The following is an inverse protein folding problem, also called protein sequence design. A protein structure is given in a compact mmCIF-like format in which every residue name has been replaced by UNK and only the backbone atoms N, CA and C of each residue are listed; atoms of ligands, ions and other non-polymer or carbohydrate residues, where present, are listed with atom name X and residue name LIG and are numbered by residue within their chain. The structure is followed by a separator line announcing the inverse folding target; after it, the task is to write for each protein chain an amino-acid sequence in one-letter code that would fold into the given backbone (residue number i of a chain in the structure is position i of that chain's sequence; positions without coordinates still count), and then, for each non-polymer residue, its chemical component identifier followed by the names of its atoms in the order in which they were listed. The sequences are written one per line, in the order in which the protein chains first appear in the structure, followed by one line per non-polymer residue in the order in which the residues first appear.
data_IF_137523495821
#
_entry.id   IF_137523495821
#
_cell.length_a   1.000
_cell.length_b   1.000
_cell.length_c   1.000
_cell.angle_alpha   90.00
_cell.angle_beta   90.00
_cell.angle_gamma   90.00
#
_symmetry.space_group_name_H-M   'P 1'
#
loop_
_entity.id
_entity.type
_entity.pdbx_description
1 polymer ?
#
# COMPACT_ATOMS: atom_id res chain seq x y z
N UNK A 1 -73.32 11.10 72.78
CA UNK A 1 -73.93 10.36 71.65
C UNK A 1 -72.79 11.11 70.71
N UNK A 2 -72.50 9.37 69.76
CA UNK A 2 -71.91 10.03 68.54
C UNK A 2 -71.23 11.19 67.92
N UNK A 3 -70.24 10.90 67.09
CA UNK A 3 -68.77 9.52 66.57
C UNK A 3 -68.21 10.00 65.74
N UNK A 4 -66.85 9.54 65.40
CA UNK A 4 -65.47 9.35 64.06
C UNK A 4 -65.16 10.83 64.02
N UNK A 5 -63.27 10.28 63.64
CA UNK A 5 -62.54 9.30 63.08
C UNK A 5 -62.74 10.57 61.49
N UNK A 6 -61.54 10.94 60.82
CA UNK A 6 -59.88 10.05 60.76
C UNK A 6 -59.35 10.86 60.08
N UNK A 7 -57.95 11.36 60.48
CA UNK A 7 -56.64 11.11 59.95
C UNK A 7 -56.12 11.30 58.45
N UNK A 8 -55.20 11.73 58.16
CA UNK A 8 -54.01 11.79 56.97
C UNK A 8 -54.30 11.81 55.48
N UNK A 9 -53.67 12.20 54.96
CA UNK A 9 -52.30 12.09 54.12
C UNK A 9 -51.70 13.39 53.87
N UNK A 10 -50.21 13.59 54.10
CA UNK A 10 -48.89 13.72 52.82
C UNK A 10 -49.08 12.89 51.56
N UNK A 11 -48.98 14.00 50.94
CA UNK A 11 -48.66 13.30 49.50
C UNK A 11 -46.69 13.35 49.16
N UNK A 12 -46.58 12.79 49.49
CA UNK A 12 -45.01 12.37 48.68
C UNK A 12 -44.69 12.31 47.62
N UNK A 13 -44.87 12.66 46.56
CA UNK A 13 -44.48 12.25 45.25
C UNK A 13 -42.56 11.15 44.91
N UNK A 14 -42.70 10.35 44.61
CA UNK A 14 -41.70 9.54 44.18
C UNK A 14 -41.83 9.23 43.69
N UNK A 15 -40.83 9.76 42.72
CA UNK A 15 -40.42 9.99 41.23
C UNK A 15 -39.21 9.31 41.00
N UNK A 16 -39.71 7.53 40.69
CA UNK A 16 -38.49 6.84 40.41
C UNK A 16 -37.86 7.57 39.13
N UNK A 17 -36.14 7.82 39.25
CA UNK A 17 -35.39 7.98 38.10
C UNK A 17 -34.96 7.05 37.94
N UNK A 18 -35.80 6.45 36.98
CA UNK A 18 -34.96 5.41 36.13
C UNK A 18 -33.43 5.77 35.30
N UNK A 19 -32.45 5.83 36.20
CA UNK A 19 -31.08 6.05 35.45
C UNK A 19 -30.72 4.96 34.22
N UNK A 20 -30.60 5.73 33.42
CA UNK A 20 -30.53 4.99 31.93
C UNK A 20 -29.18 4.74 32.17
N UNK A 21 -28.60 3.46 32.38
CA UNK A 21 -26.96 3.21 32.01
C UNK A 21 -26.51 3.06 30.90
N UNK A 22 -25.35 3.74 30.22
CA UNK A 22 -24.58 3.35 29.11
C UNK A 22 -23.56 2.51 29.14
N UNK A 23 -23.43 1.50 28.79
CA UNK A 23 -21.75 0.59 28.84
C UNK A 23 -21.12 0.19 27.61
N UNK A 24 -20.06 -0.45 27.93
CA UNK A 24 -19.35 -0.98 26.78
C UNK A 24 -18.83 -2.44 26.96
N UNK A 25 -19.08 -3.38 25.61
CA UNK A 25 -19.05 -4.72 25.32
C UNK A 25 -18.28 -4.86 24.68
N UNK A 26 -17.51 -6.15 24.91
CA UNK A 26 -16.10 -6.69 24.06
C UNK A 26 -17.11 -8.01 23.25
N UNK A 27 -17.18 -7.59 21.81
CA UNK A 27 -16.93 -8.34 21.13
C UNK A 27 -15.58 -9.07 19.43
N UNK A 28 -15.90 -10.40 19.56
CA UNK A 28 -15.31 -11.31 19.59
C UNK A 28 -15.82 -11.94 18.15
N UNK A 29 -15.51 -11.71 16.83
CA UNK A 29 -16.08 -12.14 15.57
C UNK A 29 -15.14 -13.13 14.73
N UNK A 30 -15.32 -13.52 14.02
CA UNK A 30 -14.72 -14.25 12.85
C UNK A 30 -15.74 -14.79 11.30
N UNK A 31 -14.74 -14.28 10.19
CA UNK A 31 -15.62 -14.84 9.04
C UNK A 31 -14.37 -15.60 7.94
N UNK A 32 -14.84 -16.46 7.87
CA UNK A 32 -15.75 -17.23 7.53
C UNK A 32 -15.90 -18.05 9.33
N UNK A 33 -17.19 -18.82 9.13
CA UNK A 33 -17.71 -19.85 10.67
C UNK A 33 -16.39 -20.97 10.52
N UNK A 34 -15.94 -21.11 9.77
CA UNK A 34 -15.22 -22.50 10.06
C UNK A 34 -14.04 -22.31 8.92
N UNK A 35 -12.95 -23.10 9.05
CA UNK A 35 -11.96 -22.97 7.97
C UNK A 35 -11.59 -24.59 7.21
N UNK A 36 -11.71 -24.34 6.40
CA UNK A 36 -11.31 -25.64 5.25
C UNK A 36 -10.09 -25.21 4.85
N UNK A 37 -9.45 -26.61 4.88
CA UNK A 37 -8.17 -26.78 4.62
C UNK A 37 -8.34 -26.66 2.98
N UNK A 38 -7.23 -26.17 2.49
CA UNK A 38 -7.06 -25.83 1.16
C UNK A 38 -8.19 -24.99 0.04
N UNK A 39 -9.58 -24.40 1.08
CA UNK A 39 -10.48 -24.21 0.51
C UNK A 39 -10.72 -22.58 0.70
N UNK A 40 -10.51 -22.38 2.02
CA UNK A 40 -10.53 -21.08 2.77
C UNK A 40 -9.57 -19.94 1.80
N UNK A 41 -10.00 -19.27 1.55
CA UNK A 41 -8.99 -18.28 1.07
C UNK A 41 -8.23 -17.38 1.99
N UNK A 42 -9.23 -16.92 2.77
CA UNK A 42 -8.90 -15.69 3.39
C UNK A 42 -9.83 -16.00 4.96
N UNK A 43 -9.78 -15.71 5.95
CA UNK A 43 -10.02 -16.08 7.40
C UNK A 43 -9.88 -14.55 8.32
N UNK A 44 -10.58 -14.22 8.66
CA UNK A 44 -10.62 -12.68 9.37
C UNK A 44 -10.84 -13.13 11.01
N UNK A 45 -10.33 -12.89 11.72
CA UNK A 45 -10.84 -12.64 13.47
C UNK A 45 -11.05 -11.23 14.13
N UNK A 46 -11.60 -10.30 13.82
CA UNK A 46 -11.95 -9.51 14.76
C UNK A 46 -12.53 -8.69 16.41
N UNK A 47 -11.33 -8.66 16.97
CA UNK A 47 -12.19 -8.00 18.30
C UNK A 47 -12.23 -6.36 18.73
N UNK A 48 -13.40 -6.32 18.76
CA UNK A 48 -13.68 -4.84 18.93
C UNK A 48 -14.41 -4.54 20.83
N UNK A 49 -14.56 -3.03 21.27
CA UNK A 49 -15.29 -2.60 22.10
C UNK A 49 -16.33 -1.98 21.37
N UNK A 50 -17.25 -2.09 21.50
CA UNK A 50 -18.79 -1.07 21.18
C UNK A 50 -19.32 -0.77 22.41
N UNK A 51 -20.02 0.31 22.14
CA UNK A 51 -20.98 0.90 23.39
C UNK A 51 -22.13 -0.14 23.22
N UNK A 52 -22.89 -0.57 24.31
CA UNK A 52 -23.81 -1.04 24.70
C UNK A 52 -25.33 0.01 24.26
N UNK A 53 -25.30 0.78 23.38
CA UNK A 53 -26.63 1.26 23.39
C UNK A 53 -28.31 0.52 23.40
N UNK A 54 -28.90 0.68 25.14
CA UNK A 54 -29.93 0.98 25.43
C UNK A 54 -30.28 -0.75 25.44
N UNK A 55 -29.67 -1.55 25.95
CA UNK A 55 -30.14 -2.89 26.31
C UNK A 55 -30.29 -3.39 27.29
N UNK A 56 -31.29 -4.07 27.64
CA UNK A 56 -31.70 -4.34 29.11
C UNK A 56 -31.57 -6.00 28.84
N UNK A 57 -30.53 -6.03 30.07
CA UNK A 57 -29.94 -7.85 30.18
C UNK A 57 -28.48 -7.73 30.70
N UNK A 58 -28.74 -8.09 32.22
CA UNK A 58 -27.28 -8.33 33.07
C UNK A 58 -27.76 -9.91 33.98
N UNK A 59 -27.25 -10.80 33.64
CA UNK A 59 -27.62 -11.97 34.64
C UNK A 59 -25.99 -12.58 34.07
N UNK A 60 -25.06 -12.47 35.51
CA UNK A 60 -23.99 -13.42 35.36
C UNK A 60 -22.92 -14.14 34.72
N UNK A 61 -21.68 -13.97 34.23
CA UNK A 61 -20.52 -15.40 34.72
C UNK A 61 -19.73 -14.25 35.18
N UNK A 62 -18.27 -15.18 35.43
CA UNK A 62 -17.20 -14.58 35.66
C UNK A 62 -15.80 -13.74 34.89
N UNK A 63 -16.28 -13.41 33.94
CA UNK A 63 -15.68 -12.83 32.74
C UNK A 63 -17.02 -11.25 32.51
N UNK A 64 -15.96 -10.69 32.60
CA UNK A 64 -16.58 -8.81 32.22
C UNK A 64 -17.09 -8.84 31.19
N UNK A 65 -17.61 -8.94 30.13
CA UNK A 65 -18.04 -8.95 28.88
C UNK A 65 -18.82 -7.81 28.69
N UNK A 66 -19.31 -7.17 29.85
CA UNK A 66 -20.20 -5.98 29.35
C UNK A 66 -20.07 -5.39 30.91
N UNK A 67 -19.81 -3.38 30.72
CA UNK A 67 -19.98 -2.86 31.78
C UNK A 67 -20.89 -2.17 31.80
N UNK A 68 -21.63 -1.32 33.58
CA UNK A 68 -22.32 -0.86 32.98
C UNK A 68 -22.21 1.02 33.01
N UNK A 69 -20.84 1.45 32.38
CA UNK A 69 -20.34 2.48 32.44
C UNK A 69 -19.69 2.69 31.29
N UNK A 70 -19.74 3.54 30.54
CA UNK A 70 -18.83 4.12 29.07
C UNK A 70 -17.71 3.96 29.37
N UNK A 71 -17.09 3.44 28.98
CA UNK A 71 -14.93 3.59 28.68
C UNK A 71 -15.10 4.54 28.09
N UNK A 72 -14.09 5.28 29.09
CA UNK A 72 -13.35 6.43 28.28
C UNK A 72 -11.93 6.46 27.62
N UNK A 73 -11.37 5.69 27.73
CA UNK A 73 -9.87 5.19 26.85
C UNK A 73 -9.73 3.52 26.91
N UNK A 74 -9.11 3.37 25.64
CA UNK A 74 -8.85 2.15 25.68
C UNK A 74 -7.03 2.27 25.56
N UNK A 75 -6.20 1.33 26.28
CA UNK A 75 -5.20 1.44 26.78
C UNK A 75 -4.16 0.09 25.91
N UNK A 76 -4.98 -1.00 26.05
CA UNK A 76 -4.10 -2.01 24.84
C UNK A 76 -5.45 -3.02 24.63
N UNK A 77 -4.98 -3.73 23.29
CA UNK A 77 -6.10 -4.88 22.91
C UNK A 77 -4.98 -6.10 23.05
N UNK A 78 -5.48 -7.58 23.24
CA UNK A 78 -4.33 -8.41 23.26
C UNK A 78 -5.38 -9.44 22.71
N UNK A 79 -4.92 -10.64 21.49
CA UNK A 79 -5.55 -11.51 21.07
C UNK A 79 -4.52 -13.07 21.41
N UNK A 80 -4.90 -13.67 22.24
CA UNK A 80 -4.08 -15.36 22.11
C UNK A 80 -4.50 -16.61 21.83
N UNK A 81 -3.99 -17.04 21.44
CA UNK A 81 -5.00 -18.44 21.18
C UNK A 81 -4.85 -19.77 22.14
N UNK A 82 -5.59 -19.99 22.71
CA UNK A 82 -5.88 -21.04 23.37
C UNK A 82 -4.98 -22.15 23.86
N UNK A 83 -4.91 -22.99 22.90
CA UNK A 83 -4.23 -24.23 22.81
C UNK A 83 -2.94 -24.44 23.25
N UNK A 84 -2.05 -23.29 23.29
CA UNK A 84 -0.81 -22.93 23.95
C UNK A 84 -0.55 -21.63 24.66
N UNK A 85 -1.59 -21.08 24.92
CA UNK A 85 -1.32 -19.48 25.44
C UNK A 85 -0.90 -18.84 24.29
N UNK A 86 -0.82 -19.05 22.89
CA UNK A 86 0.51 -18.14 22.06
C UNK A 86 -0.45 -16.67 21.67
N UNK A 87 0.49 -15.95 22.02
CA UNK A 87 0.57 -14.37 21.84
C UNK A 87 0.22 -14.72 19.98
N UNK A 88 -1.04 -13.99 19.89
CA UNK A 88 -1.48 -13.69 18.16
C UNK A 88 -1.11 -12.30 17.13
N UNK A 89 -1.78 -11.66 18.44
CA UNK A 89 -1.60 -9.97 17.83
C UNK A 89 -2.13 -9.28 19.26
N UNK A 90 -1.34 -8.14 19.05
CA UNK A 90 -1.29 -7.17 20.18
C UNK A 90 -1.08 -5.50 19.68
N UNK A 91 -1.99 -4.54 20.65
CA UNK A 91 -1.91 -3.17 19.87
C UNK A 91 -2.13 -2.53 21.66
N UNK A 92 -1.45 -1.80 21.23
CA UNK A 92 -1.02 -0.83 22.70
C UNK A 92 -0.75 0.48 22.65
N UNK A 93 -1.16 1.19 23.40
CA UNK A 93 -0.95 3.01 23.39
C UNK A 93 0.10 3.57 23.10
N UNK A 94 1.56 2.62 23.50
CA UNK A 94 3.20 2.94 22.92
C UNK A 94 3.26 2.55 21.12
N UNK A 95 2.75 1.71 20.71
CA UNK A 95 2.91 1.32 19.54
C UNK A 95 1.66 2.06 19.12
N UNK A 96 2.35 2.89 17.34
CA UNK A 96 1.53 3.60 16.25
C UNK A 96 0.86 2.88 15.47
N UNK A 97 1.30 1.17 15.49
CA UNK A 97 0.76 0.64 14.72
C UNK A 97 -0.12 -1.17 15.61
N UNK A 98 -0.93 -1.38 15.02
CA UNK A 98 -1.15 -3.12 15.51
C UNK A 98 -0.18 -3.82 14.99
N UNK A 99 0.62 -4.87 15.72
CA UNK A 99 1.44 -5.72 15.70
C UNK A 99 1.11 -7.60 15.66
N UNK A 100 1.41 -8.22 14.40
CA UNK A 100 1.55 -9.38 14.81
C UNK A 100 2.52 -10.08 15.50
N UNK A 101 2.01 -11.15 16.26
CA UNK A 101 2.96 -11.80 17.57
C UNK A 101 3.64 -13.17 16.73
N UNK A 102 2.42 -13.77 16.35
CA UNK A 102 2.68 -14.75 15.28
C UNK A 102 2.25 -15.32 14.09
N UNK A 103 2.63 -16.01 13.09
CA UNK A 103 1.74 -16.15 11.54
C UNK A 103 2.48 -14.74 10.94
N UNK A 104 3.59 -14.79 11.14
CA UNK A 104 4.07 -13.45 10.38
C UNK A 104 4.02 -13.62 8.46
N UNK A 105 3.90 -14.45 8.48
CA UNK A 105 4.39 -14.30 6.52
C UNK A 105 2.54 -14.70 5.80
N UNK A 106 1.88 -15.21 7.07
CA UNK A 106 0.43 -15.05 6.34
C UNK A 106 -0.35 -14.23 6.91
N UNK A 107 -0.26 -13.92 7.85
CA UNK A 107 -1.23 -13.01 8.72
C UNK A 107 -0.69 -11.30 8.51
N UNK A 108 -2.22 -10.46 7.94
CA UNK A 108 -1.59 -9.21 8.44
C UNK A 108 -2.99 -8.63 9.66
N UNK A 109 -2.23 -7.46 10.17
CA UNK A 109 -3.03 -7.12 11.30
C UNK A 109 -3.53 -5.70 11.35
N UNK A 110 -4.48 -5.23 11.45
CA UNK A 110 -4.82 -3.71 11.62
C UNK A 110 -5.74 -3.47 12.85
N UNK A 111 -5.38 -2.47 13.69
CA UNK A 111 -6.47 -2.78 14.69
C UNK A 111 -6.26 -0.24 15.41
N UNK A 112 -7.56 0.18 16.02
CA UNK A 112 -7.33 1.19 16.10
C UNK A 112 -7.60 0.94 17.61
N UNK A 113 -7.54 2.23 18.87
CA UNK A 113 -7.32 2.23 20.16
C UNK A 113 -8.62 3.80 20.10
N UNK A 114 -8.97 4.39 19.21
CA UNK A 114 -10.09 4.99 19.22
C UNK A 114 -9.68 6.48 19.70
N UNK A 115 -8.43 6.49 19.41
CA UNK A 115 -7.66 7.71 19.54
C UNK A 115 -7.84 9.22 19.08
N UNK A 116 -8.26 9.14 17.99
CA UNK A 116 -9.12 10.17 16.69
C UNK A 116 -10.59 9.77 17.11
N UNK A 117 -11.10 10.08 18.11
CA UNK A 117 -12.66 10.46 18.23
C UNK A 117 -13.48 11.27 17.02
N UNK A 118 -13.16 11.13 15.77
CA UNK A 118 -13.84 11.61 15.12
C UNK A 118 -15.09 10.45 14.83
N UNK A 119 -16.40 10.91 15.00
CA UNK A 119 -17.66 9.96 14.90
C UNK A 119 -17.74 9.27 14.20
N UNK A 120 -17.09 8.05 14.19
CA UNK A 120 -17.79 6.63 13.62
C UNK A 120 -19.32 6.47 13.37
N UNK A 121 -19.76 6.16 12.27
CA UNK A 121 -21.19 5.67 12.53
C UNK A 121 -21.54 4.73 13.16
N UNK A 122 -20.43 3.95 13.36
CA UNK A 122 -20.12 2.72 14.58
C UNK A 122 -20.25 2.90 15.90
N UNK A 123 -20.55 2.35 16.81
CA UNK A 123 -20.33 2.67 18.01
C UNK A 123 -19.30 1.92 18.66
N UNK A 124 -18.50 1.59 18.03
CA UNK A 124 -17.02 0.94 17.61
C UNK A 124 -15.66 1.66 18.46
N UNK A 125 -15.46 1.42 19.79
CA UNK A 125 -14.51 2.89 20.26
C UNK A 125 -13.10 1.94 20.12
N UNK A 126 -13.10 0.83 20.02
CA UNK A 126 -11.69 0.50 19.30
C UNK A 126 -11.36 -1.61 18.87
N UNK A 127 -10.70 -1.33 18.05
CA UNK A 127 -10.44 -2.95 17.55
C UNK A 127 -9.34 -3.38 17.34
N UNK A 128 -9.00 -4.56 16.74
CA UNK A 128 -8.27 -5.41 16.36
C UNK A 128 -8.67 -6.38 15.80
N UNK A 129 -8.00 -6.50 14.36
CA UNK A 129 -8.81 -7.31 13.36
C UNK A 129 -7.66 -7.84 12.61
N UNK A 130 -7.55 -9.61 12.76
CA UNK A 130 -6.41 -10.37 12.43
C UNK A 130 -6.77 -10.97 11.34
N UNK A 131 -6.51 -10.60 9.89
CA UNK A 131 -6.29 -11.18 8.67
C UNK A 131 -5.45 -12.43 8.30
N UNK A 132 -5.70 -13.77 8.15
CA UNK A 132 -4.90 -14.71 7.68
C UNK A 132 -5.32 -15.08 5.79
N UNK A 133 -4.04 -15.32 4.96
CA UNK A 133 -4.44 -15.46 3.85
C UNK A 133 -3.89 -17.29 3.44
N UNK A 134 -5.07 -17.91 3.43
CA UNK A 134 -5.13 -19.40 3.41
C UNK A 134 -4.33 -19.71 4.44
N UNK A 135 -5.39 -19.77 5.97
CA UNK A 135 -5.60 -20.64 7.15
C UNK A 135 -5.77 -21.53 6.92
N UNK A 136 -4.85 -22.53 8.15
CA UNK A 136 -4.19 -23.83 8.02
C UNK A 136 -4.90 -24.60 9.33
N UNK A 137 -5.28 -25.46 9.59
CA UNK A 137 -5.46 -25.86 10.96
C UNK A 137 -4.53 -25.24 12.46
N UNK A 138 -3.35 -24.83 11.89
CA UNK A 138 -2.76 -24.48 13.30
C UNK A 138 -3.67 -22.82 13.43
N UNK A 139 -4.28 -22.77 12.94
CA UNK A 139 -5.04 -21.33 12.78
C UNK A 139 -6.45 -21.21 13.19
N UNK A 140 -7.13 -22.65 13.72
CA UNK A 140 -8.01 -23.45 14.31
C UNK A 140 -7.81 -23.86 15.72
N UNK A 141 -8.90 -23.39 16.76
CA UNK A 141 -9.18 -23.98 18.14
C UNK A 141 -9.60 -22.56 19.36
N UNK A 142 -9.56 -22.60 20.01
CA UNK A 142 -9.97 -21.38 20.64
C UNK A 142 -9.45 -19.97 20.86
N UNK A 143 -10.25 -19.06 20.72
CA UNK A 143 -8.99 -17.72 20.79
C UNK A 143 -9.70 -17.07 21.96
N UNK A 144 -9.08 -16.00 22.92
CA UNK A 144 -9.37 -15.02 23.68
C UNK A 144 -8.85 -13.66 23.28
N UNK A 145 -9.89 -13.20 23.17
CA UNK A 145 -9.45 -11.37 23.16
C UNK A 145 -9.79 -10.73 24.12
N UNK A 146 -8.52 -9.90 24.88
CA UNK A 146 -8.59 -9.16 26.08
C UNK A 146 -8.37 -7.78 26.14
N UNK A 147 -9.11 -6.76 26.27
CA UNK A 147 -8.88 -5.55 25.98
C UNK A 147 -8.99 -4.52 27.76
N UNK A 148 -8.06 -3.99 27.90
CA UNK A 148 -7.22 -3.01 28.83
C UNK A 148 -7.85 -1.78 28.78
N UNK A 149 -8.99 -1.04 28.91
CA UNK A 149 -9.36 0.05 29.35
C UNK A 149 -9.47 1.12 30.88
N UNK A 150 -9.79 1.93 30.77
CA UNK A 150 -9.56 3.12 31.79
C UNK A 150 -11.38 3.55 31.91
N UNK A 151 -11.99 3.32 32.99
CA UNK A 151 -13.44 4.26 32.91
C UNK A 151 -13.06 5.84 33.02
N UNK A 152 -14.61 6.50 33.79
CA UNK A 152 -14.48 7.54 33.68
C UNK A 152 -14.18 8.23 35.34
N UNK A 153 -13.79 7.55 35.90
CA UNK A 153 -13.00 7.37 37.42
C UNK A 153 -11.57 7.01 37.41
N UNK A 154 -11.09 6.73 36.07
CA UNK A 154 -9.73 6.39 36.03
C UNK A 154 -9.21 4.73 36.14
N UNK A 155 -10.28 4.27 36.55
CA UNK A 155 -10.43 2.70 36.91
C UNK A 155 -9.95 2.08 36.05
N UNK A 156 -8.55 0.71 35.58
CA UNK A 156 -8.71 -0.05 34.97
C UNK A 156 -9.34 -0.71 35.11
N UNK A 157 -10.01 -1.12 33.97
CA UNK A 157 -11.04 -2.44 33.76
C UNK A 157 -10.68 -2.93 32.30
N UNK A 158 -10.85 -4.80 32.69
CA UNK A 158 -10.20 -5.41 31.69
C UNK A 158 -11.47 -6.18 31.35
N UNK A 159 -11.87 -6.15 29.73
CA UNK A 159 -12.53 -7.13 29.33
C UNK A 159 -11.97 -8.02 28.50
N UNK A 160 -12.74 -9.16 28.51
CA UNK A 160 -12.16 -10.41 28.00
C UNK A 160 -13.15 -11.29 27.40
N UNK A 161 -13.74 -11.77 26.51
CA UNK A 161 -14.30 -12.66 25.68
C UNK A 161 -13.48 -13.30 24.39
N UNK A 162 -13.66 -15.37 25.04
CA UNK A 162 -13.39 -15.75 23.97
C UNK A 162 -14.49 -16.66 22.76
N UNK A 163 -13.89 -16.91 22.17
CA UNK A 163 -14.53 -17.94 20.70
C UNK A 163 -13.79 -18.60 20.14
N UNK A 164 -14.20 -19.86 19.36
CA UNK A 164 -13.78 -21.27 19.21
C UNK A 164 -14.23 -21.16 17.45
N UNK A 165 -13.14 -20.89 16.72
CA UNK A 165 -12.60 -21.36 15.22
C UNK A 165 -12.42 -23.36 14.65
N UNK A 166 -13.64 -23.29 14.28
CA UNK A 166 -13.91 -24.79 13.94
C UNK A 166 -12.91 -25.26 12.79
N UNK A 167 -12.47 -26.35 12.29
CA UNK A 167 -11.57 -27.01 11.41
C UNK A 167 -13.03 -27.90 10.91
N UNK A 168 -13.45 -27.52 9.29
CA UNK A 168 -14.30 -28.41 8.68
C UNK A 168 -13.85 -28.57 7.31
N UNK A 169 -14.11 -30.47 7.40
CA UNK A 169 -13.77 -30.55 5.98
C UNK A 169 -14.60 -30.59 4.83
N UNK A 170 -13.65 -30.62 3.72
CA UNK A 170 -14.53 -29.68 2.78
C UNK A 170 -15.61 -31.07 2.30
N UNK A 171 -16.21 -30.34 1.41
CA UNK A 171 -17.23 -31.74 1.20
C UNK A 171 -16.88 -31.60 -0.25
N UNK A 172 -17.55 -33.22 -0.86
CA UNK A 172 -16.61 -33.41 -2.36
C UNK A 172 -17.24 -32.54 -3.29
N UNK A 173 -18.81 -31.74 -3.04
CA UNK A 173 -18.60 -30.80 -4.27
C UNK A 173 -17.94 -30.11 -3.96
N UNK A 174 -18.02 -29.32 -2.83
CA UNK A 174 -16.87 -27.88 -2.86
C UNK A 174 -15.51 -28.36 -3.18
N UNK A 175 -14.81 -29.35 -3.44
CA UNK A 175 -13.99 -29.70 -4.44
C UNK A 175 -13.83 -29.95 -5.29
N UNK A 176 -15.11 -30.58 -5.72
CA UNK A 176 -15.01 -30.44 -7.39
C UNK A 176 -15.79 -28.95 -8.10
N UNK A 177 -16.68 -28.40 -6.82
CA UNK A 177 -16.76 -27.01 -7.72
C UNK A 177 -15.17 -26.06 -7.74
N UNK A 178 -14.57 -26.31 -6.64
CA UNK A 178 -12.76 -25.84 -6.45
C UNK A 178 -11.98 -26.21 -7.81
N UNK A 179 -12.09 -27.71 -8.09
CA UNK A 179 -10.99 -28.32 -9.23
C UNK A 179 -12.00 -27.41 -10.55
N UNK A 180 -13.30 -27.25 -10.75
CA UNK A 180 -14.15 -26.64 -11.98
C UNK A 180 -13.02 -24.89 -12.40
N UNK A 181 -13.15 -24.54 -11.06
CA UNK A 181 -12.54 -23.27 -10.94
C UNK A 181 -11.22 -23.14 -11.03
N UNK A 182 -10.16 -23.97 -10.52
CA UNK A 182 -9.05 -24.13 -10.89
C UNK A 182 -8.86 -24.00 -12.53
N UNK A 183 -9.57 -25.12 -12.98
CA UNK A 183 -9.10 -25.47 -14.66
C UNK A 183 -9.78 -24.23 -15.80
N UNK A 184 -10.67 -23.58 -15.05
CA UNK A 184 -10.93 -22.43 -15.44
C UNK A 184 -10.07 -21.22 -15.33
N UNK A 185 -9.67 -20.91 -14.25
CA UNK A 185 -8.09 -20.10 -13.84
C UNK A 185 -6.61 -20.39 -14.71
N UNK A 186 -6.88 -21.75 -14.94
CA UNK A 186 -5.38 -21.87 -15.89
C UNK A 186 -5.79 -21.95 -17.32
N UNK A 187 -7.32 -21.87 -18.19
CA UNK A 187 -7.44 -21.93 -19.45
C UNK A 187 -7.31 -19.97 -19.45
N UNK A 188 -8.00 -19.77 -18.43
CA UNK A 188 -7.71 -17.60 -18.89
C UNK A 188 -6.20 -17.42 -18.62
N UNK A 189 -5.40 -18.06 -17.61
CA UNK A 189 -3.72 -17.30 -17.51
C UNK A 189 -3.11 -18.47 -18.65
N UNK A 190 -3.31 -19.10 -19.50
CA UNK A 190 -2.62 -19.93 -20.57
C UNK A 190 -3.71 -18.51 -21.46
N UNK A 191 -4.23 -18.04 -22.28
CA UNK A 191 -4.93 -17.02 -23.05
C UNK A 191 -4.14 -15.66 -22.30
N UNK A 192 -3.98 -15.41 -21.14
CA UNK A 192 -3.17 -14.33 -20.87
C UNK A 192 -1.40 -14.38 -21.51
N UNK A 193 -1.05 -15.55 -21.32
CA UNK A 193 0.45 -15.62 -21.56
C UNK A 193 0.45 -15.34 -22.91
N UNK A 194 -0.68 -15.86 -23.83
CA UNK A 194 -0.60 -16.04 -25.48
C UNK A 194 -0.47 -14.50 -25.76
N UNK A 195 -1.36 -13.75 -25.23
CA UNK A 195 -1.16 -12.24 -25.27
C UNK A 195 -0.08 -11.70 -24.70
N UNK A 196 0.56 -12.26 -23.84
CA UNK A 196 1.57 -10.86 -23.78
C UNK A 196 2.90 -11.84 -24.37
N UNK A 197 3.14 -12.87 -24.98
CA UNK A 197 3.51 -13.67 -25.88
C UNK A 197 4.08 -13.08 -26.94
N UNK A 198 2.50 -12.91 -27.74
CA UNK A 198 2.24 -12.28 -29.01
C UNK A 198 2.54 -10.69 -28.72
N UNK A 199 2.09 -10.02 -27.72
CA UNK A 199 2.90 -8.34 -27.66
C UNK A 199 4.29 -8.23 -26.99
N UNK A 200 5.16 -9.76 -26.85
CA UNK A 200 6.46 -9.25 -26.66
C UNK A 200 7.17 -9.67 -28.00
N UNK A 201 6.44 -10.49 -28.99
CA UNK A 201 7.35 -10.88 -30.35
C UNK A 201 6.71 -9.68 -31.11
N UNK A 202 5.65 -9.03 -30.82
CA UNK A 202 5.32 -7.48 -31.65
C UNK A 202 6.44 -6.28 -31.08
N UNK A 203 7.03 -6.61 -30.40
CA UNK A 203 8.01 -5.50 -29.74
C UNK A 203 9.18 -5.99 -30.65
N UNK A 204 9.88 -5.45 -31.42
CA UNK A 204 11.06 -4.99 -31.98
C UNK A 204 11.85 -4.43 -31.21
N UNK A 205 13.26 -4.41 -30.58
CA UNK A 205 13.81 -3.86 -29.66
C UNK A 205 14.20 -2.38 -30.62
N UNK A 206 14.03 -1.51 -29.82
CA UNK A 206 14.16 0.13 -30.61
C UNK A 206 15.34 0.00 -31.59
N UNK A 207 15.65 0.49 -32.65
CA UNK A 207 16.60 0.48 -33.61
C UNK A 207 17.52 1.72 -32.72
N UNK A 208 18.44 1.50 -32.32
CA UNK A 208 19.71 2.53 -31.72
C UNK A 208 20.52 2.08 -32.20
N UNK A 209 21.66 3.21 -32.24
CA UNK A 209 22.88 3.88 -33.11
C UNK A 209 23.70 4.76 -32.17
N UNK A 210 24.91 4.33 -32.23
CA UNK A 210 25.77 5.71 -31.90
C UNK A 210 27.30 5.83 -32.25
N UNK A 211 27.40 6.73 -32.17
CA UNK A 211 29.11 7.16 -32.50
C UNK A 211 29.85 8.24 -31.99
N UNK A 212 30.81 8.37 -32.50
CA UNK A 212 31.66 9.85 -31.94
C UNK A 212 32.58 10.08 -33.37
N UNK A 213 32.55 11.55 -33.49
CA UNK A 213 32.99 12.60 -34.17
C UNK A 213 34.00 13.45 -33.94
N UNK A 214 35.24 13.34 -34.45
CA UNK A 214 36.19 14.36 -34.09
C UNK A 214 36.34 15.54 -34.35
N UNK A 215 36.45 16.73 -34.39
CA UNK A 215 36.83 17.80 -34.73
C UNK A 215 37.86 18.47 -34.37
N UNK A 216 39.10 18.61 -35.39
CA UNK A 216 40.24 18.90 -34.97
C UNK A 216 40.95 20.29 -35.44
N UNK A 217 41.80 21.22 -34.64
CA UNK A 217 42.50 22.37 -35.00
C UNK A 217 41.52 23.18 -35.95
N UNK A 218 40.80 24.54 -34.75
CA UNK A 218 39.69 25.40 -35.77
C UNK A 218 40.09 26.28 -36.57
N UNK A 219 41.60 26.29 -36.52
CA UNK A 219 42.23 27.42 -37.68
C UNK A 219 41.87 26.64 -39.10
N UNK A 220 41.74 25.24 -39.33
CA UNK A 220 41.16 24.46 -40.19
C UNK A 220 39.70 24.49 -40.95
N UNK A 221 39.13 25.06 -39.84
CA UNK A 221 37.75 25.18 -40.19
C UNK A 221 37.36 26.50 -41.34
N UNK A 222 35.86 26.13 -42.06
CA UNK A 222 35.33 26.52 -42.71
C UNK A 222 35.20 28.30 -42.00
N UNK A 223 35.08 29.01 -42.75
CA UNK A 223 34.34 29.97 -42.34
C UNK A 223 32.91 30.22 -42.44
N UNK A 224 32.49 30.81 -41.77
CA UNK A 224 30.94 31.11 -41.85
C UNK A 224 30.37 31.49 -43.19
N UNK A 225 29.93 31.10 -44.11
CA UNK A 225 29.12 31.44 -45.65
C UNK A 225 28.44 32.76 -45.20
N UNK A 226 28.07 32.94 -44.31
CA UNK A 226 27.19 34.32 -44.01
C UNK A 226 27.84 35.54 -43.13
N UNK A 227 29.09 35.30 -43.14
CA UNK A 227 30.01 36.07 -42.51
C UNK A 227 29.94 36.91 -41.33
N UNK A 228 29.33 35.63 -39.99
CA UNK A 228 29.09 36.28 -38.71
C UNK A 228 30.63 35.59 -38.00
N UNK A 229 31.56 35.44 -38.56
CA UNK A 229 32.93 35.51 -37.50
C UNK A 229 32.72 34.12 -36.90
N UNK A 230 31.79 33.41 -37.40
CA UNK A 230 31.94 31.87 -36.75
C UNK A 230 32.77 30.77 -37.55
N UNK A 231 33.30 29.81 -37.51
CA UNK A 231 34.13 28.77 -38.28
C UNK A 231 33.46 27.79 -37.80
N UNK A 232 33.35 26.43 -39.15
CA UNK A 232 33.06 25.24 -39.10
C UNK A 232 33.62 24.22 -39.60
N UNK A 233 33.36 22.82 -38.97
CA UNK A 233 33.53 21.51 -39.39
C UNK A 233 32.52 20.80 -39.54
N UNK A 234 32.53 20.32 -40.94
CA UNK A 234 31.21 19.36 -41.17
C UNK A 234 31.40 17.75 -41.22
N UNK A 235 31.02 16.74 -40.50
CA UNK A 235 31.09 15.19 -40.92
C UNK A 235 30.27 14.58 -41.21
N UNK A 236 29.71 14.13 -42.31
CA UNK A 236 29.04 12.96 -43.24
C UNK A 236 28.78 11.85 -41.92
N UNK A 237 27.91 11.74 -41.28
CA UNK A 237 27.53 10.42 -40.23
C UNK A 237 26.30 9.43 -41.31
N UNK A 238 26.99 8.30 -41.50
CA UNK A 238 25.54 6.90 -42.14
C UNK A 238 25.63 6.19 -41.11
N UNK A 239 24.10 5.80 -40.40
CA UNK A 239 23.86 4.79 -40.09
C UNK A 239 24.32 3.24 -40.64
N UNK A 240 24.18 2.31 -39.80
CA UNK A 240 24.89 1.19 -40.37
C UNK A 240 23.45 0.45 -40.87
N UNK A 241 22.72 0.70 -40.67
CA UNK A 241 21.17 0.80 -41.16
C UNK A 241 20.34 1.91 -41.20
N UNK A 242 20.01 2.12 -41.91
CA UNK A 242 18.77 2.90 -42.38
C UNK A 242 17.34 3.17 -41.69
N UNK A 243 16.69 3.92 -41.24
CA UNK A 243 15.81 3.65 -40.28
C UNK A 243 14.39 3.70 -41.25
N UNK A 244 13.57 2.73 -40.35
CA UNK A 244 12.46 3.27 -41.09
C UNK A 244 11.67 4.36 -41.66
N UNK A 245 11.75 5.08 -40.12
CA UNK A 245 11.50 6.75 -40.24
C UNK A 245 12.57 7.45 -39.64
N UNK A 246 12.57 8.54 -40.13
CA UNK A 246 13.63 9.70 -39.17
C UNK A 246 14.28 9.13 -38.13
N UNK A 247 15.04 9.63 -37.31
CA UNK A 247 15.24 9.24 -35.93
C UNK A 247 15.50 10.50 -35.00
N UNK A 248 15.61 10.46 -34.04
CA UNK A 248 15.72 11.19 -32.94
C UNK A 248 17.11 11.13 -32.66
N UNK A 249 18.07 12.02 -32.58
CA UNK A 249 19.73 12.30 -32.47
C UNK A 249 19.41 13.14 -31.47
N UNK A 250 20.57 12.71 -30.62
CA UNK A 250 21.13 13.39 -29.25
C UNK A 250 22.73 13.44 -29.61
N UNK A 251 23.42 14.89 -29.53
CA UNK A 251 24.80 15.01 -29.25
C UNK A 251 25.15 15.22 -27.96
N UNK A 252 26.07 14.72 -27.50
CA UNK A 252 26.82 15.24 -26.16
C UNK A 252 28.26 15.41 -26.48
N UNK A 253 29.06 16.51 -26.02
CA UNK A 253 30.78 16.72 -26.41
C UNK A 253 31.60 15.58 -25.01
N UNK A 254 31.85 15.26 -25.05
CA UNK A 254 32.57 14.05 -24.68
C UNK A 254 34.58 14.26 -24.42
N UNK A 255 34.90 15.56 -25.09
CA UNK A 255 35.96 15.62 -24.80
C UNK A 255 36.11 17.32 -25.39
N UNK A 256 36.81 17.78 -24.87
CA UNK A 256 36.94 19.72 -24.93
C UNK A 256 38.26 20.17 -25.15
N UNK A 257 39.35 20.35 -26.03
CA UNK A 257 40.73 20.73 -25.87
C UNK A 257 40.58 22.04 -26.73
N UNK A 258 40.89 22.94 -26.09
CA UNK A 258 40.70 24.87 -26.05
C UNK A 258 41.96 25.66 -25.45
N UNK A 259 42.30 26.44 -26.19
CA UNK A 259 43.54 27.46 -25.98
C UNK A 259 42.79 28.21 -24.69
N UNK A 260 43.48 28.76 -23.66
CA UNK A 260 43.09 29.80 -22.60
C UNK A 260 43.33 30.69 -23.24
N UNK A 261 43.67 30.94 -24.25
CA UNK A 261 44.38 32.63 -24.59
C UNK A 261 42.68 33.47 -25.38
N UNK A 262 41.40 32.82 -25.37
CA UNK A 262 40.14 33.47 -25.66
C UNK A 262 38.84 32.91 -24.74
N UNK A 263 38.13 33.28 -25.01
CA UNK A 263 36.83 32.95 -24.19
C UNK A 263 36.04 31.14 -24.31
N UNK A 264 36.03 30.56 -24.19
CA UNK A 264 35.67 29.25 -24.22
C UNK A 264 33.58 29.99 -25.43
N UNK A 265 34.19 29.29 -26.50
CA UNK A 265 32.95 29.33 -27.66
C UNK A 265 32.65 28.08 -27.98
N UNK A 266 31.89 26.92 -27.92
CA UNK A 266 31.71 26.20 -28.70
C UNK A 266 30.16 25.40 -28.89
N UNK A 267 30.19 25.01 -30.45
CA UNK A 267 28.67 24.82 -30.57
C UNK A 267 28.28 23.57 -31.73
N UNK A 268 27.44 23.00 -31.31
CA UNK A 268 27.24 21.52 -32.20
C UNK A 268 26.40 21.40 -32.89
N UNK A 269 25.97 20.74 -34.12
CA UNK A 269 24.54 21.19 -34.43
C UNK A 269 24.12 19.77 -35.43
N UNK A 270 23.07 19.26 -35.77
CA UNK A 270 22.41 18.26 -36.55
C UNK A 270 22.45 18.76 -37.74
N UNK A 271 23.01 18.70 -38.72
CA UNK A 271 21.98 19.40 -40.32
C UNK A 271 21.98 17.96 -41.16
N UNK A 272 20.62 18.03 -41.65
CA UNK A 272 20.57 17.04 -43.21
C UNK A 272 20.10 16.00 -42.52
N UNK A 273 19.40 15.62 -41.37
CA UNK A 273 18.79 14.38 -40.58
C UNK A 273 18.22 13.92 -41.43
N UNK A 274 18.44 12.79 -41.59
CA UNK A 274 17.32 11.60 -42.96
C UNK A 274 17.35 9.93 -42.06
N UNK A 275 16.72 9.88 -42.73
CA UNK A 275 16.71 7.78 -42.54
C UNK A 275 18.11 7.19 -42.23
N UNK A 276 18.77 7.86 -43.37
CA UNK A 276 20.17 6.80 -43.74
C UNK A 276 21.44 7.63 -42.86
N UNK A 277 21.50 8.81 -42.80
CA UNK A 277 22.11 9.92 -42.00
C UNK A 277 22.14 10.80 -41.65
N UNK A 278 23.25 12.08 -41.03
CA UNK A 278 22.97 12.79 -40.91
C UNK A 278 24.37 14.03 -40.97
N UNK A 279 24.32 15.15 -40.56
CA UNK A 279 25.74 15.94 -41.05
C UNK A 279 25.70 16.46 -39.22
N UNK A 280 26.99 15.79 -38.92
CA UNK A 280 27.68 17.21 -37.01
C UNK A 280 28.39 18.49 -37.86
N UNK A 281 27.93 19.39 -37.18
CA UNK A 281 28.37 20.73 -37.56
C UNK A 281 29.08 21.10 -36.53
N UNK A 282 30.45 20.31 -36.37
CA UNK A 282 31.39 21.71 -35.29
C UNK A 282 31.42 22.83 -35.56
N UNK A 283 31.46 23.69 -34.24
CA UNK A 283 31.16 25.17 -34.82
C UNK A 283 32.15 25.86 -33.61
N UNK A 284 33.32 27.36 -33.82
CA UNK A 284 33.64 27.98 -32.92
C UNK A 284 33.03 29.35 -33.57
N UNK A 285 33.85 30.17 -32.45
CA UNK A 285 33.34 31.82 -33.08
C UNK A 285 34.33 32.78 -32.50
N UNK A 286 34.75 34.16 -33.50
CA UNK A 286 35.46 35.13 -32.91
C UNK A 286 36.67 34.64 -33.10
N UNK A 287 37.93 34.72 -31.98
CA UNK A 287 39.15 34.40 -30.95
C UNK A 287 39.21 32.91 -30.80
N UNK A 288 38.44 32.76 -30.30
CA UNK A 288 38.15 30.93 -29.48
C UNK A 288 38.93 29.74 -30.75
N UNK A 289 40.03 29.40 -29.84
CA UNK A 289 40.76 28.67 -30.61
C UNK A 289 40.65 27.09 -30.00
N UNK A 290 40.19 25.98 -30.73
CA UNK A 290 39.89 24.88 -30.41
C UNK A 290 41.13 23.67 -31.14
N UNK A 291 41.20 23.29 -30.08
CA UNK A 291 42.51 21.98 -30.25
C UNK A 291 41.79 20.82 -30.99
N UNK A 292 40.62 20.58 -30.38
CA UNK A 292 39.86 19.44 -30.48
C UNK A 292 38.56 19.08 -29.62
N UNK A 293 37.35 19.24 -30.73
CA UNK A 293 36.30 18.29 -30.03
C UNK A 293 35.88 17.54 -30.29
N UNK A 294 35.45 16.78 -29.15
CA UNK A 294 34.38 15.20 -29.75
C UNK A 294 33.13 15.19 -29.28
N UNK A 295 32.88 14.71 -30.24
CA UNK A 295 30.73 14.77 -30.31
C UNK A 295 30.73 13.13 -30.33
N UNK A 296 29.99 13.04 -28.80
CA UNK A 296 29.59 11.53 -29.21
C UNK A 296 27.54 11.78 -29.67
N UNK A 297 27.25 11.14 -30.84
CA UNK A 297 25.69 10.91 -30.54
C UNK A 297 25.39 9.49 -30.53
N UNK A 298 23.70 9.73 -30.60
CA UNK A 298 23.08 8.63 -30.14
C UNK A 298 21.88 9.15 -31.09
N UNK A 299 21.53 8.14 -31.44
CA UNK A 299 20.20 7.94 -32.84
C UNK A 299 18.99 6.93 -32.41
N UNK A 300 17.54 6.98 -31.92
CA UNK A 300 17.12 6.39 -31.69
C UNK A 300 15.69 6.43 -32.14
N UNK A 301 14.99 5.39 -32.66
CA UNK A 301 13.61 5.28 -33.11
C UNK A 301 12.68 4.96 -31.74
N UNK A 302 11.21 5.60 -31.63
CA UNK A 302 10.81 5.39 -30.44
C UNK A 302 9.28 4.72 -30.85
#
# INVERSE_FOLDING_TARGET
MASGQVMFQFVTALTLWVAISAGSKIVLQHSPDYVTKGLTKTFTLRCSLVDTGNINAVIGKRDIIETLEVIQKVTSITVVRNSNNEPVAKLTNQLSAAVPQTDFNSMTVHGDLGRNHVTSPSSEKAFLEMQWKWPTKNQTGGYTCSIVAEDAQGQTVVFSTSLEVVEEFPSTEAMLDHISELEKTVEALEERLDGVENKTSALKPPHAEEGLVECKDSDSWKADPYQNGGRYEFHTVKFQTPYDQVPMVSLGIDLLDESSDAYLRVHTDIENLTKEGFTLRCGTWADTYIFTVRVRWVSVVA
#
